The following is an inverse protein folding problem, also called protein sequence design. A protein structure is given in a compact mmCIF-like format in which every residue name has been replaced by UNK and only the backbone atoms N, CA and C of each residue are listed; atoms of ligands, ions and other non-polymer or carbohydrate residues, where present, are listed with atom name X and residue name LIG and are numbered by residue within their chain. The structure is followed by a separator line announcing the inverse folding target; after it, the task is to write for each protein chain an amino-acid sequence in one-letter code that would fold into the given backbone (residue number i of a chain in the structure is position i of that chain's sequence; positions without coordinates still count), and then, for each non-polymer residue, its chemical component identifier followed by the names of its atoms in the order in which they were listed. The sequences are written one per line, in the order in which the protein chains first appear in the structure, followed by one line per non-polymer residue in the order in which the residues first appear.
data_IF_394591125440
#
_entry.id   IF_394591125440
#
_cell.length_a   1.000
_cell.length_b   1.000
_cell.length_c   1.000
_cell.angle_alpha   90.00
_cell.angle_beta   90.00
_cell.angle_gamma   90.00
#
_symmetry.space_group_name_H-M   'P 1'
#
loop_
_entity.id
_entity.type
_entity.pdbx_description
1 polymer ?
#
# COMPACT_ATOMS: atom_id res chain seq x y z
N UNK A 1 28.63 14.72 7.03
CA UNK A 1 28.31 13.37 6.75
C UNK A 1 26.74 13.72 5.91
N UNK A 2 26.29 13.29 5.80
CA UNK A 2 24.71 13.04 4.59
C UNK A 2 23.91 12.78 5.82
N UNK A 3 22.65 13.34 6.09
CA UNK A 3 22.26 12.78 7.77
C UNK A 3 21.27 11.69 6.67
N UNK A 4 21.30 10.30 7.43
CA UNK A 4 20.50 9.43 7.05
C UNK A 4 18.87 9.80 6.76
N UNK A 5 18.14 9.28 5.47
CA UNK A 5 16.78 9.32 5.29
C UNK A 5 16.12 9.24 6.42
N UNK A 6 14.98 9.58 7.10
CA UNK A 6 14.13 9.35 7.76
C UNK A 6 12.79 8.60 7.04
N UNK A 7 12.70 7.34 7.30
CA UNK A 7 11.50 6.35 6.49
C UNK A 7 10.49 6.25 7.79
N UNK A 8 9.10 6.92 7.50
CA UNK A 8 8.05 6.57 7.56
C UNK A 8 7.14 4.99 7.54
N UNK A 9 7.33 4.45 8.53
CA UNK A 9 6.25 3.02 8.11
C UNK A 9 5.07 2.35 8.21
N UNK A 10 4.32 1.88 7.71
CA UNK A 10 3.08 1.40 7.88
C UNK A 10 2.69 0.72 7.32
N UNK A 11 1.48 0.17 7.32
CA UNK A 11 0.41 -0.85 6.67
C UNK A 11 -1.28 -0.71 6.81
N UNK A 12 -1.98 -1.82 7.07
CA UNK A 12 -2.82 -2.13 7.14
C UNK A 12 -3.41 -3.69 7.96
N UNK A 13 -2.27 -4.25 7.77
CA UNK A 13 -2.81 -5.38 8.37
C UNK A 13 -2.26 -5.47 9.93
N UNK A 14 -1.96 -4.44 10.44
CA UNK A 14 -1.68 -3.87 11.40
C UNK A 14 -0.15 -4.06 12.18
N UNK A 15 0.27 -3.32 13.39
CA UNK A 15 1.29 -3.20 13.74
C UNK A 15 2.17 -4.50 13.87
N UNK A 16 1.59 -5.78 13.91
CA UNK A 16 2.14 -7.27 14.83
C UNK A 16 2.59 -7.85 13.45
N UNK A 17 1.73 -7.56 11.88
CA UNK A 17 1.92 -8.64 10.98
C UNK A 17 3.27 -9.09 10.54
N UNK A 18 3.36 -9.94 9.96
CA UNK A 18 4.77 -10.61 9.61
C UNK A 18 5.31 -9.40 8.15
N UNK A 19 4.19 -9.17 7.54
CA UNK A 19 4.73 -8.51 6.27
C UNK A 19 5.58 -6.76 6.61
N UNK A 20 4.79 -6.06 7.67
CA UNK A 20 5.63 -4.83 8.43
C UNK A 20 6.79 -5.24 8.87
N UNK A 21 6.35 -5.98 9.82
CA UNK A 21 8.20 -6.31 10.25
C UNK A 21 9.01 -7.10 9.55
N UNK A 22 8.83 -7.32 8.71
CA UNK A 22 10.12 -7.59 7.20
C UNK A 22 10.33 -5.95 6.51
N UNK A 23 9.35 -5.53 6.19
CA UNK A 23 9.39 -3.78 5.44
C UNK A 23 10.20 -3.32 6.73
N UNK A 24 9.89 -3.16 7.98
CA UNK A 24 10.39 -2.16 8.72
C UNK A 24 12.54 -3.18 9.09
N UNK A 25 11.99 -4.46 8.54
CA UNK A 25 13.79 -4.88 9.03
C UNK A 25 14.39 -4.53 7.69
N UNK A 26 13.76 -4.42 6.34
CA UNK A 26 14.53 -3.67 5.28
C UNK A 26 14.80 -2.13 5.69
N UNK A 27 14.11 -1.46 5.88
CA UNK A 27 14.29 0.04 6.07
C UNK A 27 15.33 0.48 6.98
N UNK A 28 15.51 -0.34 7.74
CA UNK A 28 16.56 -0.44 9.10
C UNK A 28 17.65 -0.62 8.43
N UNK A 29 17.95 -0.99 7.52
CA UNK A 29 19.22 -1.53 6.59
C UNK A 29 19.61 -0.11 5.92
N UNK A 30 18.55 0.93 5.67
CA UNK A 30 18.65 2.44 4.54
C UNK A 30 18.34 3.50 5.49
N UNK A 31 18.15 4.01 6.17
CA UNK A 31 17.41 4.98 7.06
C UNK A 31 16.87 4.62 8.46
N UNK A 32 16.81 5.94 9.41
CA UNK A 32 16.35 6.00 10.41
C UNK A 32 14.64 5.81 10.21
N UNK A 33 14.18 5.01 11.16
CA UNK A 33 13.00 4.19 10.83
C UNK A 33 11.82 4.50 11.99
N UNK A 34 10.72 5.54 11.70
CA UNK A 34 9.36 5.75 12.75
C UNK A 34 8.59 4.23 11.79
N UNK A 35 7.73 3.83 12.62
CA UNK A 35 6.50 2.90 12.13
C UNK A 35 5.20 3.32 13.40
N UNK A 36 4.41 3.77 12.59
CA UNK A 36 3.00 3.79 12.97
C UNK A 36 2.02 3.13 12.04
N UNK A 37 1.57 2.66 12.84
CA UNK A 37 0.55 1.05 12.06
C UNK A 37 -0.95 1.07 13.18
N UNK A 38 -1.78 0.70 12.17
CA UNK A 38 -2.80 0.39 12.92
C UNK A 38 -3.08 -0.68 14.11
N UNK A 39 -3.24 -0.72 15.17
CA UNK A 39 -3.46 -1.91 16.39
C UNK A 39 -4.29 -2.96 15.87
N UNK A 40 -4.77 -3.42 14.65
CA UNK A 40 -5.25 -4.15 14.70
C UNK A 40 -5.87 -4.20 12.59
N UNK A 41 -6.31 -5.17 11.97
CA UNK A 41 -6.49 -5.21 10.62
C UNK A 41 -7.05 -4.21 10.15
N UNK A 42 -7.20 -3.79 9.55
CA UNK A 42 -7.83 -2.66 8.96
C UNK A 42 -8.21 -3.10 7.23
N UNK A 43 -8.17 -4.13 6.91
CA UNK A 43 -7.94 -4.53 5.08
C UNK A 43 -9.38 -3.96 4.84
N UNK A 44 -9.58 -3.49 3.43
CA UNK A 44 -11.24 -3.46 2.61
C UNK A 44 -11.41 -1.70 3.00
N UNK A 45 -11.00 -1.22 4.06
CA UNK A 45 -11.31 -0.03 4.40
C UNK A 45 -11.31 1.67 3.40
N UNK A 46 -10.56 1.06 2.96
CA UNK A 46 -10.06 2.15 1.29
C UNK A 46 -9.64 3.20 1.80
N UNK A 47 -9.76 4.72 1.74
CA UNK A 47 -9.18 5.96 2.13
C UNK A 47 -9.73 6.81 3.12
N UNK A 48 -10.07 5.59 4.56
CA UNK A 48 -11.20 6.09 5.53
C UNK A 48 -10.33 7.26 6.37
N UNK A 49 -11.14 7.85 6.84
CA UNK A 49 -9.98 8.55 8.07
C UNK A 49 -11.27 8.98 9.41
N UNK A 50 -10.76 8.77 10.72
CA UNK A 50 -11.44 9.15 11.62
C UNK A 50 -11.56 10.63 11.81
N UNK A 51 -12.75 10.78 12.25
CA UNK A 51 -13.72 12.34 12.46
C UNK A 51 -14.40 11.65 13.34
N UNK A 52 -15.25 11.10 13.82
CA UNK A 52 -16.29 11.23 14.47
C UNK A 52 -16.00 10.62 15.90
N UNK A 53 -14.55 10.04 16.50
CA UNK A 53 -13.94 9.52 17.63
C UNK A 53 -12.56 9.60 18.14
N UNK A 54 -12.05 9.65 19.07
CA UNK A 54 -10.77 10.20 19.70
C UNK A 54 -9.77 8.78 18.67
N UNK A 55 -8.87 9.38 18.44
CA UNK A 55 -7.67 8.77 17.83
C UNK A 55 -6.88 8.59 18.66
N UNK A 56 -6.03 7.13 19.30
CA UNK A 56 -4.97 7.05 20.52
C UNK A 56 -3.88 6.61 19.43
N UNK A 57 -2.76 6.99 19.78
CA UNK A 57 -1.40 6.89 19.31
C UNK A 57 -0.36 6.15 20.64
N UNK A 58 -0.02 4.89 20.89
CA UNK A 58 0.79 4.37 21.79
C UNK A 58 2.34 4.54 21.14
N UNK A 59 3.29 4.87 22.29
CA UNK A 59 4.33 4.16 22.20
C UNK A 59 4.74 2.29 22.51
N UNK A 60 5.29 1.47 21.35
CA UNK A 60 5.45 -0.04 22.21
C UNK A 60 7.15 0.42 21.71
N UNK A 61 7.01 -1.97 22.29
CA UNK A 61 8.37 -2.19 21.75
C UNK A 61 8.19 -3.42 21.82
N UNK A 62 8.07 -3.87 20.16
CA UNK A 62 8.21 -5.76 20.04
C UNK A 62 9.32 -6.13 19.81
N UNK A 63 10.02 -5.63 19.33
CA UNK A 63 11.63 -6.02 18.96
C UNK A 63 12.67 -5.67 19.43
N UNK A 64 14.10 -5.68 19.16
CA UNK A 64 14.96 -4.86 19.86
C UNK A 64 15.93 -4.31 18.77
N UNK A 65 14.94 -3.74 17.61
CA UNK A 65 15.49 -3.24 16.94
C UNK A 65 15.36 -1.48 16.81
N UNK A 66 16.23 -0.73 16.11
CA UNK A 66 16.52 0.72 16.41
C UNK A 66 15.57 1.47 16.08
N UNK A 67 14.22 0.84 15.56
CA UNK A 67 13.33 1.97 15.33
C UNK A 67 12.00 2.54 16.56
N UNK A 68 11.43 3.27 16.09
CA UNK A 68 10.53 3.79 17.14
C UNK A 68 9.01 3.15 16.40
N UNK A 69 8.42 2.99 17.59
CA UNK A 69 6.95 2.57 16.95
C UNK A 69 5.67 3.11 18.11
N UNK A 70 4.80 3.44 16.78
CA UNK A 70 3.51 3.54 17.89
C UNK A 70 2.40 2.44 17.18
N UNK A 71 1.54 2.21 18.08
CA UNK A 71 0.33 1.15 17.90
C UNK A 71 -0.74 2.79 17.78
N UNK A 72 -1.75 2.31 16.73
CA UNK A 72 -2.89 3.79 16.27
C UNK A 72 -3.95 3.16 16.46
N UNK A 73 -4.91 3.27 17.05
CA UNK A 73 -6.17 3.00 17.21
C UNK A 73 -6.98 3.24 15.77
N UNK A 74 -6.34 3.97 14.80
CA UNK A 74 -7.02 4.74 13.49
C UNK A 74 -6.92 3.54 12.63
N UNK A 75 -7.25 4.30 11.52
CA UNK A 75 -7.07 3.68 9.62
C UNK A 75 -5.31 3.72 9.48
N UNK A 76 -4.94 3.28 8.29
CA UNK A 76 -3.70 3.44 7.61
C UNK A 76 -3.62 5.27 7.43
N UNK A 77 -4.64 5.68 6.92
CA UNK A 77 -4.37 7.11 6.72
C UNK A 77 -4.07 8.00 7.81
N UNK A 78 -4.99 7.43 9.40
CA UNK A 78 -4.79 8.08 9.94
C UNK A 78 -3.64 7.93 10.75
N UNK A 79 -2.58 6.80 10.65
CA UNK A 79 -1.50 6.75 10.92
C UNK A 79 -0.64 7.66 10.40
N UNK A 80 -0.64 7.43 9.15
CA UNK A 80 0.23 8.87 8.35
C UNK A 80 0.02 10.18 9.01
N UNK A 81 -1.00 10.70 8.96
CA UNK A 81 -1.62 11.89 9.52
C UNK A 81 -0.63 12.01 10.75
N UNK A 82 -0.89 11.46 11.82
CA UNK A 82 -0.66 11.40 12.83
C UNK A 82 0.82 11.05 13.10
N UNK A 83 1.55 10.03 12.79
CA UNK A 83 2.93 10.05 11.83
C UNK A 83 3.55 11.55 11.79
N UNK A 84 2.98 12.10 10.45
CA UNK A 84 4.08 13.47 10.37
C UNK A 84 3.60 14.16 11.06
N UNK A 85 2.40 14.79 11.43
CA UNK A 85 1.91 15.76 12.69
C UNK A 85 2.65 15.61 13.54
N UNK A 86 2.48 14.66 14.73
CA UNK A 86 2.50 14.95 16.02
C UNK A 86 4.15 13.73 16.32
N UNK A 87 4.18 12.60 15.43
CA UNK A 87 4.71 11.79 16.39
C UNK A 87 6.49 11.78 15.28
N UNK A 88 6.65 12.09 14.36
CA UNK A 88 8.25 11.73 13.91
C UNK A 88 9.02 12.84 13.74
N UNK A 89 8.51 13.67 14.23
CA UNK A 89 9.06 15.22 15.01
C UNK A 89 9.64 16.23 13.27
N UNK A 90 9.61 15.28 12.52
CA UNK A 90 10.38 15.96 11.13
C UNK A 90 9.66 15.45 10.10
N UNK A 91 9.65 16.41 9.05
CA UNK A 91 9.12 15.88 7.70
C UNK A 91 10.08 14.22 7.32
N UNK A 92 9.12 13.35 6.61
CA UNK A 92 10.07 12.02 5.99
C UNK A 92 10.19 12.09 5.01
N UNK A 93 11.73 11.30 4.75
CA UNK A 93 12.20 12.13 3.46
C UNK A 93 11.48 10.43 2.43
N UNK A 94 10.69 9.90 3.03
CA UNK A 94 10.02 8.78 2.23
C UNK A 94 9.01 7.90 3.34
N UNK A 95 7.51 7.87 3.06
CA UNK A 95 6.70 6.97 3.42
C UNK A 95 6.67 5.53 2.64
N UNK A 96 6.25 4.22 3.64
CA UNK A 96 6.10 3.03 2.69
C UNK A 96 5.43 2.39 3.39
N UNK A 97 4.39 1.48 3.11
CA UNK A 97 3.27 1.05 3.07
C UNK A 97 3.39 -0.55 3.11
N UNK A 98 2.58 -1.20 3.92
CA UNK A 98 2.97 -2.69 3.86
C UNK A 98 4.11 -3.45 4.62
N UNK A 99 4.62 -4.83 3.73
CA UNK A 99 4.08 -5.35 2.44
C UNK A 99 2.78 -5.95 3.24
N UNK A 100 1.67 -6.29 2.36
CA UNK A 100 0.56 -6.57 2.53
C UNK A 100 0.46 -7.69 1.73
N UNK A 101 -0.43 -8.51 2.40
CA UNK A 101 -1.05 -10.30 2.50
C UNK A 101 -1.70 -10.03 1.23
N UNK A 102 -1.59 -10.27 -0.12
CA UNK A 102 -2.38 -10.22 -1.30
C UNK A 102 -2.10 -8.64 -2.14
N UNK A 103 -2.48 -9.40 -3.23
CA UNK A 103 -2.75 -8.32 -4.44
C UNK A 103 -3.22 -7.02 -3.75
N UNK A 104 -2.79 -5.55 -4.82
CA UNK A 104 -3.35 -4.45 -4.62
C UNK A 104 -3.15 -3.96 -6.18
N UNK A 105 -2.63 -4.73 -6.78
CA UNK A 105 -2.93 -4.51 -8.50
C UNK A 105 -3.98 -4.40 -9.45
N UNK A 106 -4.25 -3.51 -9.84
CA UNK A 106 -5.30 -2.89 -11.26
C UNK A 106 -6.58 -2.56 -9.75
N UNK A 107 -7.93 -2.66 -10.22
CA UNK A 107 -8.55 -1.73 -9.75
C UNK A 107 -8.61 -1.84 -8.02
N UNK A 108 -8.10 -2.52 -7.49
CA UNK A 108 -7.57 -2.79 -5.75
C UNK A 108 -6.80 -1.71 -5.38
N UNK A 109 -6.51 -1.21 -5.94
CA UNK A 109 -5.30 -0.33 -5.89
C UNK A 109 -6.48 1.27 -4.43
N UNK A 110 -7.90 1.32 -5.20
CA UNK A 110 -8.42 1.91 -4.78
C UNK A 110 -9.14 1.83 -2.95
N UNK A 111 -9.26 0.46 -3.05
CA UNK A 111 -9.96 -0.40 -1.80
C UNK A 111 -8.91 -0.68 -0.51
N UNK A 112 -7.26 -0.55 -1.22
CA UNK A 112 -6.34 -0.85 -0.33
C UNK A 112 -6.18 0.25 0.79
N UNK A 113 -6.06 -0.55 1.97
CA UNK A 113 -4.88 0.39 2.63
C UNK A 113 -4.05 0.71 2.88
N UNK A 114 -3.46 -0.78 2.54
CA UNK A 114 -2.25 -0.35 2.16
C UNK A 114 -1.31 1.17 1.14
N UNK A 115 -2.32 1.03 0.04
CA UNK A 115 -2.50 1.96 -1.36
C UNK A 115 -2.86 3.68 -0.54
N UNK A 116 -4.14 3.11 0.43
CA UNK A 116 -4.32 4.48 0.99
C UNK A 116 -3.68 5.36 1.58
N UNK A 117 -2.84 4.33 2.75
CA UNK A 117 -1.84 4.84 3.53
C UNK A 117 -0.32 5.71 2.61
N UNK A 118 -0.16 5.19 1.24
CA UNK A 118 1.10 5.89 0.19
C UNK A 118 0.59 6.84 -0.02
N UNK A 119 -1.16 6.97 0.01
CA UNK A 119 -1.69 7.96 -1.26
C UNK A 119 -1.67 9.50 -0.14
N UNK A 120 -2.04 9.36 1.20
CA UNK A 120 -2.04 10.00 2.19
C UNK A 120 -0.64 10.79 2.63
N UNK A 121 0.17 9.98 2.43
CA UNK A 121 2.04 10.49 2.37
C UNK A 121 1.81 11.44 1.20
N UNK A 122 1.47 10.80 -0.31
CA UNK A 122 1.83 11.56 -1.32
C UNK A 122 0.74 12.51 -1.20
N UNK A 123 -0.23 13.21 -0.48
CA UNK A 123 -0.98 14.15 -0.62
C UNK A 123 -0.21 15.57 0.27
N UNK A 124 0.39 14.98 1.42
CA UNK A 124 1.19 15.77 2.31
C UNK A 124 2.39 16.05 1.40
N UNK A 125 2.97 15.65 0.36
CA UNK A 125 4.01 15.88 -0.68
C UNK A 125 5.02 14.93 -0.02
N UNK A 126 4.81 13.81 0.76
CA UNK A 126 6.21 12.70 0.69
C UNK A 126 5.92 11.95 -0.56
N UNK A 127 7.49 11.62 -0.69
CA UNK A 127 7.41 10.44 -1.93
C UNK A 127 7.04 8.88 -1.00
N UNK A 128 6.14 8.17 -1.88
CA UNK A 128 5.50 7.28 -1.08
C UNK A 128 5.48 5.71 -1.82
N UNK A 129 5.47 4.70 -1.38
CA UNK A 129 5.33 3.57 -1.92
C UNK A 129 4.45 2.42 -1.41
N UNK A 130 3.79 1.91 -1.89
CA UNK A 130 2.78 0.56 -1.26
C UNK A 130 3.40 -0.65 -2.02
N UNK A 131 3.81 -1.67 -1.03
CA UNK A 131 3.79 -2.70 -1.41
C UNK A 131 3.04 -4.07 -0.54
N UNK A 132 3.37 -4.64 -1.67
CA UNK A 132 2.21 -5.75 -1.56
C UNK A 132 3.52 -7.37 -2.43
N UNK A 133 2.18 -8.30 -1.17
CA UNK A 133 2.78 -10.01 -1.62
C UNK A 133 1.49 -10.75 -2.16
N UNK A 134 1.72 -11.42 -3.67
CA UNK A 134 0.50 -11.93 -4.17
C UNK A 134 0.53 -13.39 -2.91
N UNK A 135 0.24 -13.06 -1.98
CA UNK A 135 0.19 -14.07 -0.67
C UNK A 135 -0.97 -13.77 0.27
N UNK A 136 -1.90 -14.22 -0.20
CA UNK A 136 -2.85 -14.28 1.34
C UNK A 136 -2.55 -14.75 2.63
N UNK A 137 -1.93 -15.96 2.72
CA UNK A 137 -1.81 -16.71 3.75
C UNK A 137 -0.82 -15.81 5.13
N UNK A 138 -1.35 -15.64 6.07
CA UNK A 138 -0.61 -14.84 7.37
C UNK A 138 0.91 -15.70 7.34
N UNK A 139 0.90 -16.89 7.42
CA UNK A 139 2.43 -17.71 7.26
C UNK A 139 3.28 -16.87 5.88
N UNK A 140 2.36 -16.47 4.98
CA UNK A 140 3.62 -15.82 3.99
C UNK A 140 4.82 -15.42 3.52
N UNK A 141 5.98 -16.26 2.84
CA UNK A 141 7.05 -15.99 2.87
C UNK A 141 7.74 -14.81 2.27
N UNK A 142 7.92 -13.79 2.98
CA UNK A 142 8.07 -12.19 2.48
C UNK A 142 10.19 -12.39 1.93
N UNK A 143 10.71 -13.16 2.36
CA UNK A 143 12.27 -13.83 1.89
C UNK A 143 12.45 -12.48 0.38
N UNK A 144 11.81 -13.22 -0.77
CA UNK A 144 11.91 -12.71 -2.11
C UNK A 144 11.48 -11.14 -1.83
N UNK A 145 10.88 -10.61 -0.96
CA UNK A 145 10.50 -9.47 -1.33
C UNK A 145 11.38 -8.46 -1.00
N UNK A 146 12.46 -8.90 0.17
CA UNK A 146 13.69 -7.82 0.21
C UNK A 146 14.46 -7.40 -0.17
N UNK A 147 14.42 -7.97 -1.08
CA UNK A 147 15.73 -7.54 -2.60
C UNK A 147 15.06 -6.35 -3.28
N UNK A 148 13.64 -6.64 -3.40
CA UNK A 148 13.11 -5.60 -4.56
C UNK A 148 12.62 -4.53 -3.73
N UNK A 149 11.99 -4.70 -2.88
CA UNK A 149 11.79 -3.49 -2.35
C UNK A 149 12.50 -2.66 -1.57
N UNK A 150 14.04 -3.42 -1.02
CA UNK A 150 15.05 -2.70 -1.14
C UNK A 150 15.83 -1.56 -2.16
N UNK A 151 15.60 -2.27 -2.94
CA UNK A 151 15.95 -1.66 -4.73
C UNK A 151 15.60 -0.52 -5.08
N UNK A 152 13.67 -0.44 -4.87
CA UNK A 152 13.07 0.21 -5.77
C UNK A 152 13.01 1.36 -4.09
N UNK A 153 13.20 1.25 -2.98
CA UNK A 153 13.09 2.03 -2.42
C UNK A 153 14.29 3.40 -1.90
N UNK A 154 15.63 2.59 -2.09
CA UNK A 154 17.14 3.27 -2.71
C UNK A 154 16.90 3.78 -3.90
N UNK A 155 16.27 3.48 -4.60
CA UNK A 155 15.95 4.48 -6.42
C UNK A 155 15.12 5.69 -6.06
N UNK A 156 13.85 5.43 -5.36
CA UNK A 156 13.43 6.81 -5.05
C UNK A 156 13.95 7.42 -3.98
N UNK A 157 14.75 7.09 -3.16
CA UNK A 157 15.56 7.95 -2.46
C UNK A 157 16.51 8.57 -2.86
N UNK A 158 16.98 8.22 -3.98
CA UNK A 158 18.54 8.76 -4.58
C UNK A 158 17.40 9.69 -5.77
N UNK A 159 16.52 9.05 -6.18
CA UNK A 159 15.93 9.81 -7.13
C UNK A 159 14.86 10.72 -7.41
N UNK A 160 14.33 10.84 -5.95
CA UNK A 160 13.10 11.64 -6.16
C UNK A 160 12.01 10.64 -6.62
N UNK A 161 10.47 11.13 -6.18
CA UNK A 161 9.41 11.16 -7.50
C UNK A 161 8.45 12.66 -7.90
N UNK A 162 7.67 12.45 -8.66
CA UNK A 162 7.21 13.24 -9.45
C UNK A 162 6.21 13.90 -8.10
N UNK A 163 5.69 15.22 -8.41
CA UNK A 163 4.45 15.53 -6.99
C UNK A 163 3.41 14.69 -8.05
N UNK A 164 2.49 14.41 -6.87
CA UNK A 164 1.74 13.75 -7.34
C UNK A 164 1.25 12.01 -7.58
N UNK A 165 2.56 12.18 -7.32
CA UNK A 165 2.94 10.14 -8.22
C UNK A 165 3.22 9.65 -6.66
N UNK A 166 2.87 8.52 -6.32
CA UNK A 166 3.28 7.40 -5.92
C UNK A 166 3.26 5.86 -6.81
N UNK A 167 4.36 5.12 -5.63
CA UNK A 167 4.48 3.88 -6.21
C UNK A 167 3.52 2.66 -5.48
N UNK A 168 2.85 1.94 -6.61
CA UNK A 168 2.21 0.30 -6.03
C UNK A 168 3.01 -0.44 -6.91
N UNK A 169 3.69 -1.22 -5.67
CA UNK A 169 4.26 -2.35 -6.30
C UNK A 169 3.34 -3.59 -5.47
N UNK A 170 3.76 -4.68 -6.68
CA UNK A 170 3.35 -6.25 -6.35
C UNK A 170 4.23 -7.08 -6.77
N UNK A 171 4.59 -7.81 -5.80
CA UNK A 171 5.93 -9.33 -6.15
C UNK A 171 4.85 -10.67 -5.62
N UNK A 172 5.20 -11.02 -7.19
CA UNK A 172 4.22 -12.14 -7.45
C UNK A 172 4.83 -13.47 -6.20
N UNK A 173 4.04 -14.12 -5.76
CA UNK A 173 4.55 -15.67 -4.75
C UNK A 173 5.27 -16.59 -5.60
N UNK A 174 6.49 -16.39 -6.05
CA UNK A 174 7.25 -17.40 -6.72
C UNK A 174 8.95 -17.42 -6.42
N UNK A 175 9.43 -18.48 -6.21
CA UNK A 175 10.52 -18.52 -5.94
C UNK A 175 11.61 -17.50 -6.31
N UNK A 176 12.59 -16.68 -5.38
CA UNK A 176 13.16 -15.30 -5.50
C UNK A 176 13.97 -15.95 -7.54
N UNK A 177 14.39 -17.05 -7.65
CA UNK A 177 15.43 -17.41 -8.54
C UNK A 177 14.36 -17.37 -9.98
N UNK A 178 12.91 -17.44 -9.72
CA UNK A 178 12.12 -17.36 -10.86
C UNK A 178 11.59 -15.57 -11.05
N UNK A 179 11.78 -14.85 -10.75
CA UNK A 179 11.55 -13.67 -10.37
C UNK A 179 11.95 -13.09 -11.48
N UNK A 180 11.75 -12.35 -12.99
CA UNK A 180 12.96 -12.46 -13.86
C UNK A 180 12.96 -10.93 -13.59
N UNK A 181 12.30 -9.69 -13.08
CA UNK A 181 12.92 -8.42 -12.54
C UNK A 181 11.85 -7.71 -12.10
N UNK A 182 12.24 -6.10 -12.01
CA UNK A 182 10.97 -5.16 -11.80
C UNK A 182 10.67 -4.90 -13.01
N UNK A 183 9.68 -4.75 -13.28
CA UNK A 183 8.85 -4.17 -14.78
C UNK A 183 7.70 -2.88 -14.29
N UNK A 184 8.36 -1.92 -15.00
CA UNK A 184 7.02 -0.75 -14.98
C UNK A 184 6.21 0.02 -15.79
N UNK A 185 5.05 -0.84 -15.69
CA UNK A 185 3.49 -0.92 -15.95
C UNK A 185 2.39 0.26 -15.53
N UNK A 186 1.72 -0.28 -16.82
CA UNK A 186 0.54 0.86 -16.03
C UNK A 186 -0.85 -0.23 -15.31
N UNK A 187 -1.45 0.49 -14.66
CA UNK A 187 -2.73 -0.39 -14.24
C UNK A 187 -3.50 -1.20 -15.44
N UNK A 188 -3.73 -2.49 -15.05
CA UNK A 188 -4.79 -2.93 -15.88
C UNK A 188 -6.38 -2.84 -15.64
N UNK A 189 -6.95 -2.77 -16.67
CA UNK A 189 -8.22 -2.66 -16.77
C UNK A 189 -9.08 -3.75 -16.45
N UNK A 190 -9.08 -3.98 -15.28
CA UNK A 190 -9.83 -5.07 -14.59
C UNK A 190 -11.19 -4.50 -13.30
N UNK A 191 -11.90 -5.02 -13.25
CA UNK A 191 -13.19 -5.43 -12.68
C UNK A 191 -13.91 -6.86 -11.45
N UNK A 192 -14.24 -6.54 -10.40
CA UNK A 192 -14.96 -8.12 -9.53
C UNK A 192 -16.35 -7.82 -10.10
N UNK A 193 -16.73 -8.86 -10.65
CA UNK A 193 -17.55 -9.45 -10.88
C UNK A 193 -18.26 -10.30 -9.77
N UNK A 194 -19.18 -9.01 -9.03
CA UNK A 194 -19.18 -9.35 -7.53
C UNK A 194 -20.63 -10.56 -7.56
N UNK A 195 -20.45 -11.00 -6.50
CA UNK A 195 -21.71 -12.03 -6.45
C UNK A 195 -21.79 -11.51 -4.65
N UNK A 196 -22.98 -11.96 -4.38
CA UNK A 196 -23.42 -12.38 -2.64
C UNK A 196 -23.68 -13.39 -2.57
N UNK A 197 -23.15 -14.26 -1.56
CA UNK A 197 -23.37 -15.88 -0.87
C UNK A 197 -24.52 -14.87 0.12
N UNK A 198 -25.69 -15.91 0.15
CA UNK A 198 -26.79 -15.15 0.97
C UNK A 198 -27.24 -16.62 1.59
N UNK A 199 -26.84 -16.55 2.89
CA UNK A 199 -27.60 -17.29 4.01
C UNK A 199 -28.16 -16.67 5.24
N UNK A 200 -28.99 -17.68 5.94
CA UNK A 200 -29.94 -17.11 7.01
C UNK A 200 -29.18 -17.18 8.66
N UNK A 201 -29.72 -15.99 9.31
CA UNK A 201 -28.86 -16.20 10.60
C UNK A 201 -29.94 -17.48 11.42
N UNK A 202 -29.79 -18.25 12.74
CA UNK A 202 -30.77 -19.35 13.50
C UNK A 202 -32.05 -18.76 13.37
N UNK A 203 -32.26 -17.04 13.83
CA UNK A 203 -33.39 -16.52 13.81
C UNK A 203 -34.33 -16.57 12.35
N UNK A 204 -33.96 -16.96 11.29
CA UNK A 204 -34.28 -16.97 9.88
C UNK A 204 -33.98 -15.70 9.03
N UNK A 205 -33.71 -14.54 9.51
CA UNK A 205 -32.57 -13.21 8.67
C UNK A 205 -32.07 -13.58 7.90
N UNK A 206 -31.88 -12.94 6.54
CA UNK A 206 -30.67 -13.23 5.56
C UNK A 206 -29.63 -12.30 5.87
N UNK A 207 -28.22 -12.96 5.71
CA UNK A 207 -27.05 -11.92 5.38
C UNK A 207 -26.65 -12.85 4.10
N UNK A 208 -25.50 -11.59 4.11
CA UNK A 208 -24.99 -11.98 2.68
C UNK A 208 -23.46 -11.37 2.54
N UNK A 209 -22.84 -12.82 2.41
CA UNK A 209 -21.12 -12.37 2.05
C UNK A 209 -20.38 -11.81 0.87
N UNK A 210 -19.99 -10.58 0.77
CA UNK A 210 -20.04 -10.14 -0.58
C UNK A 210 -18.55 -10.85 -0.88
N UNK A 211 -19.02 -11.44 -2.18
CA UNK A 211 -17.77 -12.69 -3.24
C UNK A 211 -17.69 -12.11 -4.21
N UNK A 212 -16.72 -12.77 -5.41
CA UNK A 212 -16.91 -12.35 -6.78
C UNK A 212 -15.29 -12.60 -7.07
N UNK A 213 -15.32 -12.30 -8.59
CA UNK A 213 -14.40 -13.01 -9.23
C UNK A 213 -13.50 -11.96 -9.68
N UNK A 214 -12.26 -12.04 -9.54
CA UNK A 214 -11.47 -11.02 -10.23
C UNK A 214 -11.61 -11.11 -12.17
N UNK A 215 -11.78 -10.11 -12.97
CA UNK A 215 -11.91 -9.94 -14.41
C UNK A 215 -10.83 -9.64 -14.36
N UNK A 216 -9.69 -9.79 -15.21
CA UNK A 216 -8.83 -8.88 -15.84
C UNK A 216 -9.23 -9.10 -17.65
N UNK A 217 -9.87 -6.97 -17.98
CA UNK A 217 -10.73 -6.92 -19.11
C UNK A 217 -9.46 -6.66 -19.88
N UNK A 218 -7.62 -6.21 -19.44
CA UNK A 218 -6.75 -6.16 -20.65
C UNK A 218 -5.94 -7.19 -21.06
N UNK A 219 -5.61 -6.74 -22.68
CA UNK A 219 -4.90 -7.88 -23.08
C UNK A 219 -3.53 -7.53 -23.37
N UNK A 220 -2.98 -6.31 -22.79
CA UNK A 220 -2.12 -5.62 -23.09
C UNK A 220 -0.46 -5.81 -21.70
N UNK A 221 0.60 -6.27 -22.98
CA UNK A 221 1.87 -6.87 -21.99
C UNK A 221 2.50 -5.36 -21.38
N UNK A 222 1.86 -4.46 -21.34
CA UNK A 222 2.39 -3.15 -20.36
C UNK A 222 1.48 -3.01 -19.16
N UNK A 223 0.94 -4.46 -18.45
CA UNK A 223 0.06 -3.89 -16.84
C UNK A 223 0.85 -4.32 -15.88
N UNK A 224 0.39 -4.40 -15.18
CA UNK A 224 0.80 -4.93 -13.72
C UNK A 224 0.36 -6.02 -13.52
N UNK A 225 -0.74 -6.46 -13.84
CA UNK A 225 -1.48 -8.00 -13.63
C UNK A 225 -0.94 -8.77 -15.20
N UNK A 226 -0.57 -8.58 -16.48
CA UNK A 226 0.89 -9.57 -16.76
C UNK A 226 1.83 -9.37 -16.33
N UNK A 227 2.72 -8.39 -16.18
CA UNK A 227 3.51 -8.29 -15.14
C UNK A 227 2.94 -9.75 -14.14
N UNK A 228 3.20 -9.22 -13.39
CA UNK A 228 2.85 -10.49 -12.46
C UNK A 228 2.30 -11.95 -12.94
N UNK A 229 1.54 -12.34 -13.88
CA UNK A 229 1.38 -13.44 -14.10
C UNK A 229 2.62 -14.12 -15.21
N UNK A 230 3.37 -13.15 -15.52
CA UNK A 230 5.03 -13.52 -16.61
C UNK A 230 5.89 -13.71 -15.82
N UNK A 231 5.89 -13.71 -13.93
CA UNK A 231 6.80 -13.71 -13.30
C UNK A 231 7.55 -12.23 -13.05
N UNK A 232 7.03 -11.33 -13.21
CA UNK A 232 7.83 -9.83 -12.69
C UNK A 232 7.14 -9.48 -11.52
N UNK A 233 8.24 -8.07 -11.08
CA UNK A 233 7.75 -7.43 -9.90
C UNK A 233 7.20 -6.44 -10.65
N UNK A 234 6.14 -6.09 -10.68
CA UNK A 234 4.91 -5.02 -10.82
C UNK A 234 5.57 -4.10 -10.30
N UNK A 235 5.45 -2.56 -10.67
CA UNK A 235 5.97 -1.79 -10.24
C UNK A 235 4.95 -0.54 -11.07
N UNK A 236 3.82 0.27 -10.49
CA UNK A 236 2.55 0.99 -11.14
C UNK A 236 3.45 2.51 -10.88
N UNK A 237 3.26 3.48 -11.40
CA UNK A 237 3.45 4.62 -10.59
C UNK A 237 2.00 5.28 -10.57
N UNK A 238 1.03 5.48 -9.38
CA UNK A 238 -0.21 5.54 -9.18
C UNK A 238 0.04 7.46 -9.11
N UNK A 239 -1.50 7.80 -9.12
CA UNK A 239 -1.72 9.66 -9.07
C UNK A 239 -2.90 9.79 -8.39
N UNK A 240 -3.42 10.62 -7.64
CA UNK A 240 -4.69 10.60 -6.75
C UNK A 240 -5.48 11.61 -7.09
N UNK A 241 -4.63 12.31 -8.39
CA UNK A 241 -5.36 13.16 -8.97
C UNK A 241 -6.23 12.41 -9.79
N UNK A 242 -8.04 12.35 -9.76
CA UNK A 242 -8.81 11.16 -10.36
C UNK A 242 -9.64 12.18 -11.63
N UNK A 243 -8.64 13.62 -11.66
CA UNK A 243 -9.44 14.51 -12.95
C UNK A 243 -9.02 13.54 -14.19
N UNK A 244 -10.08 13.41 -14.93
CA UNK A 244 -9.95 13.23 -15.97
C UNK A 244 -9.79 13.79 -17.19
N UNK A 245 -8.35 14.46 -17.17
CA UNK A 245 -7.72 15.61 -18.13
C UNK A 245 -8.08 15.85 -19.42
N UNK A 246 -7.49 14.30 -20.11
CA UNK A 246 -7.98 14.14 -21.32
C UNK A 246 -9.62 14.23 -21.75
N UNK A 247 -10.68 14.27 -20.72
CA UNK A 247 -12.32 15.14 -21.29
C UNK A 247 -12.18 15.84 -20.91
N UNK A 248 -11.46 17.07 -20.65
CA UNK A 248 -11.77 18.34 -19.78
C UNK A 248 -11.78 19.49 -20.81
N UNK A 249 -11.20 19.14 -22.32
CA UNK A 249 -11.09 20.07 -23.07
C UNK A 249 -13.06 19.93 -23.82
N UNK A 250 -13.44 18.75 -23.93
CA UNK A 250 -14.92 18.43 -24.61
C UNK A 250 -15.77 18.95 -23.56
N UNK A 251 -15.64 19.16 -22.40
CA UNK A 251 -16.88 19.52 -21.43
C UNK A 251 -16.29 21.05 -21.19
N UNK A 252 -15.62 21.41 -21.26
CA UNK A 252 -15.22 23.11 -21.83
C UNK A 252 -15.87 23.71 -23.08
N UNK A 253 -16.54 22.85 -23.82
CA UNK A 253 -17.48 22.64 -25.21
C UNK A 253 -18.62 23.03 -24.80
N UNK A 254 -19.10 22.54 -24.07
CA UNK A 254 -20.54 22.74 -23.67
C UNK A 254 -21.25 24.05 -23.04
N UNK A 255 -22.33 24.33 -23.23
CA UNK A 255 -22.90 24.92 -22.90
C UNK A 255 -23.21 25.44 -21.36
N UNK A 256 -22.91 25.05 -20.49
CA UNK A 256 -23.18 24.91 -19.34
C UNK A 256 -23.92 26.16 -18.57
#
# INVERSE_FOLDING_TARGET
MNKKPLILVTNDDGINAPGIRVLISVMNTIGDVVVVAPDSPQSGMGHAITLNSTLYAEAIKIDNGPQKEFSCSGTPADCVKLGIRELVGRTPDLCVSGINHGSNASINVIYSGTMSAAIEAGIEGIPAIGFSLLDYNWDANFEACKAYVKTITKNVLENGLPNGVILNVNIPNIPKKEIKGIKVCRQAKANWVEKFDKRKTPQGRDYYWLAGKFVNLDGGEDTDEWALENGYVSLVPVQFDLTAHHVLKDLNGWKL
#
